data_IF_461652951044
#
_entry.id   IF_461652951044
#
_cell.length_a   1.000
_cell.length_b   1.000
_cell.length_c   1.000
_cell.angle_alpha   90.00
_cell.angle_beta   90.00
_cell.angle_gamma   90.00
#
_symmetry.space_group_name_H-M   'P 1'
#
loop_
_entity.id
_entity.type
_entity.pdbx_description
1 polymer ?
#
# COMPACT_ATOMS: atom_id res chain seq x y z
N UNK A 1 -11.15 6.76 -12.36
CA UNK A 1 -12.43 6.20 -12.11
C UNK A 1 -13.23 6.61 -13.61
N UNK A 2 -14.31 5.66 -13.76
CA UNK A 2 -14.89 5.54 -15.39
C UNK A 2 -15.71 6.90 -15.70
N UNK A 3 -16.54 7.34 -14.88
CA UNK A 3 -16.80 8.62 -14.63
C UNK A 3 -15.82 9.90 -15.57
N UNK A 4 -14.98 10.28 -14.97
CA UNK A 4 -13.58 11.05 -15.56
C UNK A 4 -12.87 10.19 -16.64
N UNK A 5 -13.19 8.70 -17.39
CA UNK A 5 -12.03 8.55 -17.82
C UNK A 5 -12.85 8.64 -19.34
N UNK A 6 -14.35 8.88 -19.61
CA UNK A 6 -15.29 9.01 -20.78
C UNK A 6 -14.84 10.92 -21.37
N UNK A 7 -14.96 11.70 -19.97
CA UNK A 7 -14.70 12.88 -21.05
C UNK A 7 -12.88 13.57 -20.83
N UNK A 8 -12.38 12.64 -20.26
CA UNK A 8 -10.60 12.90 -20.65
C UNK A 8 -10.17 12.32 -22.01
N UNK A 9 -10.97 11.04 -21.55
CA UNK A 9 -9.90 10.29 -22.89
C UNK A 9 -10.93 9.07 -23.82
N UNK A 10 -12.21 10.03 -23.74
CA UNK A 10 -13.15 9.53 -24.87
C UNK A 10 -13.96 8.03 -24.29
N UNK A 11 -13.46 7.01 -23.84
CA UNK A 11 -13.42 6.11 -23.27
C UNK A 11 -13.85 5.46 -21.95
N UNK A 12 -15.14 4.66 -21.07
CA UNK A 12 -14.92 4.55 -20.08
C UNK A 12 -13.93 3.43 -19.53
N UNK A 13 -13.27 2.63 -20.24
CA UNK A 13 -12.29 1.09 -19.60
C UNK A 13 -11.23 1.48 -21.14
N UNK A 14 -9.91 1.12 -21.05
CA UNK A 14 -9.19 0.43 -21.95
C UNK A 14 -8.83 -1.20 -20.99
N UNK A 15 -8.29 -1.88 -21.91
CA UNK A 15 -8.05 -3.34 -21.58
C UNK A 15 -6.53 -3.16 -21.23
N UNK A 16 -5.29 -1.80 -21.20
CA UNK A 16 -4.54 -1.72 -21.14
C UNK A 16 -2.81 -2.31 -19.90
N UNK A 17 -2.40 -2.45 -19.78
CA UNK A 17 -1.25 -2.87 -18.83
C UNK A 17 -1.80 -2.12 -17.81
N UNK A 18 -1.50 -1.01 -17.98
CA UNK A 18 -1.90 0.35 -16.26
C UNK A 18 -3.41 -0.09 -15.66
N UNK A 19 -4.18 -0.04 -16.16
CA UNK A 19 -5.54 -0.63 -15.96
C UNK A 19 -6.07 -2.26 -15.43
N UNK A 20 -5.09 -2.58 -16.30
CA UNK A 20 -5.51 -4.36 -16.14
C UNK A 20 -4.86 -4.79 -14.86
N UNK A 21 -3.41 -3.85 -14.95
CA UNK A 21 -2.62 -4.16 -13.25
C UNK A 21 -3.18 -3.74 -11.91
N UNK A 22 -4.08 -2.51 -12.22
CA UNK A 22 -4.51 -2.07 -11.09
C UNK A 22 -5.87 -2.53 -11.03
N UNK A 23 -6.61 -3.17 -12.43
CA UNK A 23 -7.64 -4.10 -11.86
C UNK A 23 -6.93 -5.47 -11.21
N UNK A 24 -5.79 -5.87 -11.32
CA UNK A 24 -5.17 -7.35 -10.44
C UNK A 24 -5.18 -6.64 -9.41
N UNK A 25 -4.46 -5.62 -8.76
CA UNK A 25 -4.32 -5.36 -7.62
C UNK A 25 -5.52 -5.02 -6.86
N UNK A 26 -6.32 -4.48 -7.42
CA UNK A 26 -7.67 -4.30 -6.51
C UNK A 26 -8.11 -5.93 -5.90
N UNK A 27 -7.99 -6.80 -6.79
CA UNK A 27 -8.69 -8.27 -6.42
C UNK A 27 -7.76 -8.87 -5.65
N UNK A 28 -6.29 -8.57 -5.83
CA UNK A 28 -4.75 -8.92 -4.88
C UNK A 28 -5.35 -8.16 -3.40
N UNK A 29 -5.93 -6.81 -3.34
CA UNK A 29 -6.29 -5.90 -2.23
C UNK A 29 -7.08 -6.98 -1.33
N UNK A 30 -8.55 -7.25 -2.31
CA UNK A 30 -10.07 -7.92 -1.53
C UNK A 30 -9.13 -9.41 -1.21
N UNK A 31 -8.54 -9.75 -1.83
CA UNK A 31 -7.89 -11.18 -1.78
C UNK A 31 -7.46 -11.35 0.13
N UNK A 32 -6.45 -10.56 0.11
CA UNK A 32 -5.94 -10.01 1.69
C UNK A 32 -6.62 -9.96 2.65
N UNK A 33 -7.33 -8.65 2.67
CA UNK A 33 -7.85 -8.06 3.12
C UNK A 33 -9.40 -9.73 3.87
N UNK A 34 -9.72 -9.98 2.42
CA UNK A 34 -10.51 -11.13 3.03
C UNK A 34 -9.61 -12.71 4.05
N UNK A 35 -8.38 -12.55 3.55
CA UNK A 35 -7.89 -13.56 4.08
C UNK A 35 -7.25 -13.09 5.47
N UNK A 36 -7.02 -12.25 5.91
CA UNK A 36 -6.40 -11.61 6.96
C UNK A 36 -7.64 -11.54 7.76
N UNK A 37 -8.62 -11.01 7.77
CA UNK A 37 -9.98 -11.23 8.23
C UNK A 37 -10.22 -12.88 8.95
N UNK A 38 -10.49 -13.85 7.99
CA UNK A 38 -9.95 -15.15 8.13
C UNK A 38 -9.56 -15.34 9.47
N UNK A 39 -8.27 -14.89 9.51
CA UNK A 39 -7.08 -15.25 10.59
C UNK A 39 -7.68 -14.63 11.71
N UNK A 40 -8.15 -13.31 11.64
CA UNK A 40 -8.28 -13.03 12.95
C UNK A 40 -9.82 -13.91 13.77
N UNK A 41 -10.66 -14.17 12.89
CA UNK A 41 -11.76 -14.64 13.54
C UNK A 41 -12.00 -16.35 13.21
N UNK A 42 -11.18 -17.03 12.75
CA UNK A 42 -11.49 -18.21 12.98
C UNK A 42 -9.80 -19.02 13.19
N UNK A 43 -8.87 -18.56 14.20
CA UNK A 43 -7.64 -18.53 14.09
C UNK A 43 -6.85 -19.09 13.22
N UNK A 44 -7.19 -19.03 11.94
CA UNK A 44 -6.40 -19.31 11.00
C UNK A 44 -5.00 -18.88 11.26
N UNK A 45 -4.06 -19.69 10.09
CA UNK A 45 -2.45 -19.49 10.37
C UNK A 45 -2.20 -18.34 9.50
N UNK A 46 -1.72 -17.26 9.47
CA UNK A 46 -1.31 -16.05 9.71
C UNK A 46 -0.22 -15.97 8.30
N UNK A 47 0.33 -17.16 8.30
CA UNK A 47 1.29 -17.61 6.92
C UNK A 47 0.32 -17.33 5.71
N UNK A 48 -0.42 -18.02 5.87
CA UNK A 48 -1.17 -17.71 4.33
C UNK A 48 -1.75 -16.38 3.77
N UNK A 49 -1.94 -15.11 4.64
CA UNK A 49 -2.04 -13.92 3.79
C UNK A 49 -0.40 -13.30 3.87
N UNK A 50 -0.15 -14.06 4.67
CA UNK A 50 1.74 -13.74 4.28
C UNK A 50 2.39 -13.59 2.81
N UNK A 51 2.20 -15.26 3.08
CA UNK A 51 2.50 -15.52 1.52
C UNK A 51 1.69 -14.48 0.51
N UNK A 52 0.26 -14.87 0.61
CA UNK A 52 -0.49 -13.90 -0.51
C UNK A 52 0.55 -12.78 -0.77
N UNK A 53 0.34 -11.69 0.01
CA UNK A 53 0.65 -10.72 0.15
C UNK A 53 2.06 -10.45 -0.50
N UNK A 54 3.30 -11.43 -0.05
CA UNK A 54 4.75 -11.40 -0.94
C UNK A 54 4.58 -11.57 -2.37
N UNK A 55 3.50 -12.87 -2.48
CA UNK A 55 3.39 -13.09 -4.34
C UNK A 55 2.83 -11.52 -4.60
N UNK A 56 1.62 -11.09 -4.11
CA UNK A 56 1.08 -9.95 -4.88
C UNK A 56 1.67 -8.45 -5.19
N UNK A 57 2.93 -8.80 -4.13
CA UNK A 57 4.07 -7.40 -4.03
C UNK A 57 4.41 -7.35 -5.59
N UNK A 58 4.86 -8.70 -6.36
CA UNK A 58 5.06 -9.01 -7.59
C UNK A 58 4.36 -8.23 -8.47
N UNK A 59 2.80 -7.65 -8.29
CA UNK A 59 1.99 -6.66 -9.33
C UNK A 59 2.80 -5.29 -9.43
N UNK A 60 3.52 -4.96 -8.15
CA UNK A 60 3.77 -3.15 -8.06
C UNK A 60 4.86 -3.30 -8.63
N UNK A 61 5.70 -3.59 -8.97
CA UNK A 61 6.63 -2.87 -10.62
C UNK A 61 5.98 -3.56 -11.28
N UNK A 62 5.34 -4.54 -11.78
CA UNK A 62 4.66 -4.27 -12.94
C UNK A 62 3.56 -3.25 -13.31
N UNK A 63 2.71 -2.46 -12.16
CA UNK A 63 2.35 -1.73 -12.07
C UNK A 63 3.25 -0.25 -12.51
N UNK A 64 4.13 -0.36 -11.57
CA UNK A 64 4.91 1.37 -11.75
C UNK A 64 5.83 1.03 -13.22
N UNK A 65 6.22 0.27 -13.66
CA UNK A 65 7.16 -0.04 -15.59
C UNK A 65 5.79 -0.10 -16.06
N UNK A 66 4.13 -0.71 -16.29
CA UNK A 66 3.20 -0.49 -17.24
C UNK A 66 3.15 0.61 -18.10
N UNK A 67 3.53 2.06 -17.44
CA UNK A 67 3.56 3.55 -17.96
C UNK A 67 5.07 3.50 -18.91
N UNK A 68 5.04 2.88 -19.35
CA UNK A 68 6.65 3.28 -19.96
C UNK A 68 6.83 1.99 -20.92
N UNK A 69 6.27 0.47 -20.54
CA UNK A 69 5.92 -0.62 -21.10
C UNK A 69 4.98 -0.96 -22.16
N UNK A 70 4.20 0.16 -21.66
CA UNK A 70 2.80 0.16 -22.83
C UNK A 70 2.51 1.46 -22.83
N UNK A 71 3.05 2.13 -24.13
CA UNK A 71 2.08 3.42 -24.66
C UNK A 71 0.94 3.69 -24.59
N UNK A 72 -0.01 3.74 -24.34
CA UNK A 72 -1.30 3.42 -24.19
C UNK A 72 -1.69 5.02 -24.06
N UNK A 73 -3.07 5.27 -23.70
CA UNK A 73 -3.90 6.52 -23.76
C UNK A 73 -3.31 7.30 -22.61
N UNK A 74 -2.75 6.56 -22.00
CA UNK A 74 -2.34 7.25 -20.56
C UNK A 74 -0.77 8.44 -20.96
N UNK A 75 -0.90 9.71 -20.00
CA UNK A 75 0.60 9.84 -19.91
C UNK A 75 1.86 9.34 -19.68
N UNK A 76 3.00 9.68 -20.39
CA UNK A 76 4.46 9.10 -19.92
C UNK A 76 4.57 9.80 -18.36
N UNK A 77 5.41 9.43 -17.78
CA UNK A 77 6.03 10.10 -16.54
C UNK A 77 6.71 11.48 -16.72
N UNK A 78 5.48 12.85 -15.83
CA UNK A 78 6.52 13.59 -16.10
C UNK A 78 7.99 14.18 -15.11
N UNK A 79 8.24 13.15 -14.05
CA UNK A 79 9.39 13.13 -13.00
C UNK A 79 10.30 12.44 -13.73
N UNK A 80 10.98 12.38 -14.21
CA UNK A 80 12.78 11.27 -14.41
C UNK A 80 13.58 11.78 -14.61
N UNK A 81 14.64 10.96 -14.39
CA UNK A 81 15.99 11.43 -13.99
C UNK A 81 16.81 12.43 -14.47
N UNK A 82 16.52 12.70 -15.53
CA UNK A 82 16.70 13.87 -16.31
C UNK A 82 16.24 15.18 -16.82
N UNK A 83 15.80 15.77 -17.88
CA UNK A 83 15.00 16.83 -17.37
C UNK A 83 13.41 16.31 -17.37
N UNK A 84 12.92 17.07 -16.14
CA UNK A 84 11.59 16.84 -15.66
C UNK A 84 10.53 17.93 -16.52
N UNK A 85 9.54 17.02 -17.02
CA UNK A 85 8.75 18.16 -18.13
C UNK A 85 7.48 18.76 -16.70
N UNK A 86 7.49 18.33 -15.35
CA UNK A 86 6.69 19.46 -14.61
C UNK A 86 6.88 20.86 -14.17
N UNK A 87 5.95 21.27 -14.52
CA UNK A 87 5.85 22.95 -14.15
C UNK A 87 6.22 22.99 -12.25
N UNK A 88 7.12 24.60 -12.24
CA UNK A 88 7.63 23.96 -10.78
C UNK A 88 6.38 24.85 -10.15
N UNK A 89 5.37 25.24 -10.68
CA UNK A 89 3.90 25.43 -9.60
C UNK A 89 2.86 24.11 -9.19
N UNK A 90 3.42 22.89 -9.82
CA UNK A 90 3.22 22.04 -9.34
C UNK A 90 4.28 20.94 -8.87
N UNK A 91 5.47 21.44 -8.83
CA UNK A 91 6.64 20.70 -8.69
C UNK A 91 6.95 20.89 -6.89
N UNK A 92 6.64 21.97 -6.77
CA UNK A 92 6.99 22.32 -5.07
C UNK A 92 6.25 21.69 -4.12
N UNK A 93 4.87 22.15 -4.71
CA UNK A 93 3.54 21.58 -3.52
C UNK A 93 3.80 19.94 -3.49
N UNK A 94 4.09 19.15 -5.08
CA UNK A 94 4.38 18.19 -4.32
C UNK A 94 5.43 17.80 -3.78
N UNK A 95 6.55 17.91 -3.59
CA UNK A 95 7.60 17.96 -3.01
C UNK A 95 7.22 18.15 -1.36
N UNK A 96 6.43 19.21 -0.95
CA UNK A 96 6.01 19.53 0.15
C UNK A 96 5.35 18.79 1.12
N UNK A 97 4.26 18.30 0.40
CA UNK A 97 2.93 16.88 0.85
C UNK A 97 3.75 16.20 0.66
N UNK A 98 4.32 15.27 -0.65
CA UNK A 98 4.86 14.25 -0.41
C UNK A 98 6.00 14.04 0.79
N UNK A 99 6.97 14.95 1.36
CA UNK A 99 7.85 14.95 2.80
C UNK A 99 6.89 15.13 3.59
N UNK A 100 5.45 15.93 3.88
CA UNK A 100 5.07 16.00 5.27
C UNK A 100 4.05 14.78 5.25
N UNK A 101 3.68 14.34 4.44
CA UNK A 101 2.81 13.03 4.44
C UNK A 101 3.72 11.69 5.11
N UNK A 102 5.40 11.23 4.05
CA UNK A 102 6.16 10.68 4.94
C UNK A 102 6.08 10.92 6.15
N UNK A 103 7.00 12.05 6.79
CA UNK A 103 6.76 12.14 8.24
C UNK A 103 5.64 11.80 8.86
N UNK A 104 4.20 12.49 8.47
CA UNK A 104 2.95 11.79 9.43
C UNK A 104 2.99 10.42 8.99
N UNK A 105 3.73 9.80 8.02
CA UNK A 105 3.18 8.25 8.22
C UNK A 105 4.32 7.37 9.45
N UNK A 106 5.39 8.09 9.24
CA UNK A 106 6.57 7.56 9.89
C UNK A 106 6.22 8.21 11.55
N UNK A 107 5.78 9.04 12.06
CA UNK A 107 4.68 9.20 13.16
C UNK A 107 3.85 8.60 13.63
N UNK A 108 3.33 8.42 12.66
CA UNK A 108 2.16 6.97 12.90
C UNK A 108 2.43 5.72 13.35
N UNK A 109 3.23 5.40 12.68
CA UNK A 109 4.53 3.80 12.50
C UNK A 109 5.17 3.90 14.21
N UNK A 110 6.11 4.87 14.44
CA UNK A 110 6.66 5.48 15.64
C UNK A 110 5.59 5.15 16.56
N UNK A 111 4.75 6.15 17.04
CA UNK A 111 3.17 6.16 17.96
C UNK A 111 2.76 4.37 17.65
N UNK A 112 2.80 3.97 17.15
CA UNK A 112 2.49 2.66 16.68
C UNK A 112 3.11 1.58 17.70
N UNK A 113 4.69 1.48 16.92
CA UNK A 113 5.39 1.06 17.59
C UNK A 113 5.69 0.79 19.19
N UNK A 114 5.50 2.05 19.49
CA UNK A 114 5.63 2.35 21.09
C UNK A 114 4.35 1.92 21.63
N UNK A 115 3.17 1.65 21.47
CA UNK A 115 1.97 0.91 21.97
C UNK A 115 2.26 -0.16 21.71
N UNK A 116 2.74 -1.07 20.84
CA UNK A 116 3.02 -2.80 20.82
C UNK A 116 4.16 -3.09 22.06
N UNK A 117 5.08 -1.91 21.78
CA UNK A 117 6.05 -2.45 22.68
C UNK A 117 5.74 -2.33 24.27
N UNK A 118 5.12 -1.12 24.69
CA UNK A 118 4.51 -1.02 25.94
C UNK A 118 3.19 -2.53 26.23
N UNK A 119 2.41 -2.72 25.21
CA UNK A 119 1.25 -4.30 25.33
C UNK A 119 2.31 -5.09 25.88
N UNK A 120 3.51 -5.20 24.94
CA UNK A 120 4.02 -6.86 25.04
C UNK A 120 5.05 -6.24 26.46
N UNK A 121 5.57 -5.55 26.73
CA UNK A 121 6.01 -5.30 28.35
C UNK A 121 4.70 -5.56 29.75
N UNK A 122 3.83 -4.89 29.30
CA UNK A 122 2.27 -5.07 29.85
C UNK A 122 2.09 -6.53 30.57
N UNK A 123 1.77 -7.03 29.32
CA UNK A 123 1.88 -9.09 29.55
C UNK A 123 3.09 -9.58 29.94
N UNK A 124 4.35 -9.13 29.32
CA UNK A 124 5.46 -10.06 30.35
C UNK A 124 5.59 -10.02 32.34
N UNK A 125 5.13 -8.77 32.46
CA UNK A 125 4.72 -7.97 33.81
C UNK A 125 3.58 -9.01 34.42
N UNK A 126 2.41 -9.21 33.89
CA UNK A 126 1.57 -9.91 34.43
C UNK A 126 1.91 -11.35 34.64
N UNK A 127 2.64 -12.14 33.43
CA UNK A 127 2.87 -12.90 33.32
C UNK A 127 3.58 -13.53 34.67
N UNK A 128 4.72 -12.65 34.84
CA UNK A 128 5.63 -13.06 35.86
C UNK A 128 4.88 -12.77 37.47
N UNK A 129 4.33 -11.85 37.79
CA UNK A 129 3.14 -11.53 39.08
C UNK A 129 2.67 -12.99 39.39
N UNK A 130 2.02 -13.74 38.30
CA UNK A 130 1.06 -14.83 38.48
C UNK A 130 2.06 -15.94 39.24
N UNK A 131 3.14 -16.13 37.89
CA UNK A 131 3.98 -17.32 38.48
C UNK A 131 4.53 -17.03 40.14
N UNK A 132 4.59 -16.03 40.61
CA UNK A 132 5.20 -15.55 41.75
C UNK A 132 3.99 -15.98 42.77
N UNK A 133 2.62 -15.64 42.44
CA UNK A 133 0.82 -16.26 43.02
C UNK A 133 1.25 -17.05 43.27
N UNK A 134 1.35 -18.86 42.16
CA UNK A 134 1.54 -19.89 42.10
C UNK A 134 2.75 -20.40 43.02
N UNK A 135 3.32 -20.22 43.32
CA UNK A 135 4.64 -20.41 44.22
C UNK A 135 4.81 -20.40 45.61
#
# INVERSE_FOLDING_TARGET
GSIWGRPAWGTWWVWDGRLTSMLVLLFLYLGYIALAGAVQRDGASARIPAIFGLVGAVNIPIINRSVVWWNSLHQPPSITMGKSAIDPVFLWPLLATTIGFSLIFAGVVLARMRTHLADTQAEARLRRLAMEVQA
#
